data_IF_250397119494
#
_entry.id   IF_250397119494
#
_cell.length_a   1.000
_cell.length_b   1.000
_cell.length_c   1.000
_cell.angle_alpha   90.00
_cell.angle_beta   90.00
_cell.angle_gamma   90.00
#
_symmetry.space_group_name_H-M   'P 1'
#
loop_
_entity.id
_entity.type
_entity.pdbx_description
1 polymer ?
#
# COMPACT_ATOMS: atom_id res chain seq x y z
N UNK A 1 -13.85 11.23 -12.23
CA UNK A 1 -14.41 10.16 -11.29
C UNK A 1 -13.61 9.60 -10.23
N UNK A 2 -14.48 9.46 -8.80
CA UNK A 2 -13.44 9.24 -8.13
C UNK A 2 -13.28 7.74 -7.56
N UNK A 3 -11.74 7.68 -7.47
CA UNK A 3 -11.60 6.23 -7.33
C UNK A 3 -10.88 5.79 -5.63
N UNK A 4 -11.10 4.85 -5.16
CA UNK A 4 -10.84 4.33 -4.09
C UNK A 4 -9.57 3.64 -3.80
N UNK A 5 -8.61 3.46 -2.86
CA UNK A 5 -7.16 2.36 -3.07
C UNK A 5 -7.76 2.55 -1.68
N UNK A 6 -8.08 0.95 -1.16
CA UNK A 6 -8.05 0.57 -0.05
C UNK A 6 -6.79 -1.10 0.26
N UNK A 7 -6.65 -1.15 0.98
CA UNK A 7 -5.69 -2.33 1.79
C UNK A 7 -5.74 -3.52 1.59
N UNK A 8 -4.95 -4.03 0.86
CA UNK A 8 -5.52 -5.46 0.00
C UNK A 8 -5.68 -6.10 1.28
N UNK A 9 -6.34 -7.68 1.04
CA UNK A 9 -5.21 -9.00 2.10
C UNK A 9 -3.97 -9.35 1.61
N UNK A 10 -2.76 -8.38 1.85
CA UNK A 10 -1.58 -9.01 1.70
C UNK A 10 -1.31 -10.16 1.48
N UNK A 11 -1.45 -10.39 2.56
CA UNK A 11 -1.06 -12.52 3.04
C UNK A 11 -2.57 -12.95 3.41
N UNK A 12 -2.68 -14.06 3.62
CA UNK A 12 -4.25 -15.29 4.17
C UNK A 12 -4.06 -14.82 5.70
N UNK A 13 -3.07 -15.10 6.37
CA UNK A 13 -3.07 -15.04 7.79
C UNK A 13 -2.77 -13.37 8.56
N UNK A 14 -2.49 -12.83 7.59
CA UNK A 14 -2.47 -10.92 8.29
C UNK A 14 -4.19 -10.63 8.91
N UNK A 15 -3.70 -10.04 10.41
CA UNK A 15 -4.96 -9.70 11.18
C UNK A 15 -4.80 -8.08 10.51
N UNK A 16 -3.23 -7.36 11.15
CA UNK A 16 -2.98 -6.22 10.71
C UNK A 16 -1.60 -5.92 9.65
N UNK A 17 -1.51 -5.15 9.09
CA UNK A 17 -0.45 -4.72 8.76
C UNK A 17 0.02 -3.07 9.21
N UNK A 18 1.57 -2.97 8.86
CA UNK A 18 1.76 -1.71 9.40
C UNK A 18 2.65 -0.97 7.86
N UNK A 19 2.14 -0.26 8.22
CA UNK A 19 2.63 0.76 6.95
C UNK A 19 3.86 1.29 7.03
N UNK A 20 4.81 0.70 6.42
CA UNK A 20 6.88 1.10 6.28
C UNK A 20 7.02 2.51 5.88
N UNK A 21 6.50 2.64 4.30
CA UNK A 21 6.60 3.74 3.59
C UNK A 21 5.44 4.22 2.84
N UNK A 22 5.37 5.47 2.77
CA UNK A 22 4.22 6.15 1.81
C UNK A 22 5.24 6.03 0.81
N UNK A 23 4.91 6.15 -0.56
CA UNK A 23 6.13 7.30 -1.90
C UNK A 23 5.04 8.03 -2.96
N UNK A 24 4.08 8.40 -2.10
CA UNK A 24 2.54 8.64 -3.41
C UNK A 24 2.53 10.33 -1.94
N UNK A 25 2.33 11.76 -2.93
CA UNK A 25 2.15 12.87 -1.99
C UNK A 25 0.73 13.31 -2.47
N UNK A 26 -0.09 14.04 -1.91
CA UNK A 26 -1.74 14.42 -2.27
C UNK A 26 -1.37 15.92 -3.39
N UNK A 27 -2.05 15.44 -4.32
CA UNK A 27 -1.92 16.07 -5.18
C UNK A 27 -1.18 15.84 -6.86
N UNK A 28 -0.24 14.64 -6.44
CA UNK A 28 0.62 14.41 -7.61
C UNK A 28 -0.54 13.65 -8.40
N UNK A 29 0.16 13.37 -9.87
CA UNK A 29 -0.08 12.47 -10.71
C UNK A 29 0.74 11.58 -10.68
N UNK A 30 0.11 10.17 -10.46
CA UNK A 30 0.35 9.02 -10.69
C UNK A 30 0.48 8.45 -11.87
N UNK A 31 1.29 7.74 -12.34
CA UNK A 31 1.36 7.32 -13.62
C UNK A 31 1.19 5.23 -13.33
N UNK A 32 1.66 4.84 -14.14
CA UNK A 32 1.00 3.02 -14.22
C UNK A 32 2.33 2.62 -13.89
N UNK A 33 2.17 1.78 -12.64
CA UNK A 33 3.91 1.20 -12.59
C UNK A 33 4.63 1.92 -10.95
N UNK A 34 3.35 3.01 -10.55
CA UNK A 34 3.97 3.85 -9.33
C UNK A 34 4.04 3.10 -8.11
N UNK A 35 5.05 2.65 -7.38
CA UNK A 35 5.03 2.92 -5.84
C UNK A 35 3.92 3.41 -5.11
N UNK A 36 3.00 2.37 -4.41
CA UNK A 36 2.48 3.24 -3.12
C UNK A 36 2.97 3.20 -1.94
N UNK A 37 2.52 2.28 -0.97
CA UNK A 37 3.15 1.79 0.06
C UNK A 37 3.88 0.69 -0.16
N UNK A 38 4.93 0.94 1.21
CA UNK A 38 5.36 -0.86 1.64
C UNK A 38 4.79 -0.60 3.01
N UNK A 39 4.60 -2.62 3.41
CA UNK A 39 3.70 -2.47 4.67
C UNK A 39 4.50 -3.80 4.60
N UNK A 40 4.81 -4.12 6.57
CA UNK A 40 4.97 -5.52 7.04
C UNK A 40 4.05 -5.91 7.57
N UNK A 41 4.00 -7.21 7.46
CA UNK A 41 3.14 -8.37 7.88
C UNK A 41 3.05 -8.91 8.75
N UNK A 42 3.04 -8.85 10.47
CA UNK A 42 3.42 -10.03 11.31
C UNK A 42 2.63 -11.09 11.62
N UNK A 43 3.49 -12.23 10.99
CA UNK A 43 3.29 -13.45 10.95
C UNK A 43 3.25 -14.40 11.95
N UNK A 44 3.91 -13.94 13.13
CA UNK A 44 4.59 -15.06 14.16
C UNK A 44 3.13 -15.38 14.79
N UNK A 45 1.85 -15.40 15.27
CA UNK A 45 1.04 -16.10 15.76
C UNK A 45 0.57 -17.00 14.81
N UNK A 46 1.26 -16.99 13.03
CA UNK A 46 -0.25 -18.02 12.05
C UNK A 46 0.67 -18.57 12.02
N UNK A 47 2.27 -18.36 12.23
CA UNK A 47 3.23 -19.84 11.34
C UNK A 47 4.30 -19.38 12.70
N UNK A 48 4.63 -21.10 13.26
CA UNK A 48 5.69 -21.09 14.62
C UNK A 48 6.99 -21.23 13.75
N UNK A 49 7.35 -21.98 12.55
CA UNK A 49 8.74 -22.63 12.50
C UNK A 49 8.76 -22.46 10.16
N UNK A 50 7.95 -22.10 9.94
CA UNK A 50 8.21 -22.00 8.06
C UNK A 50 7.96 -20.99 7.53
N UNK A 51 8.02 -19.79 8.17
CA UNK A 51 7.69 -18.72 7.75
C UNK A 51 8.41 -17.55 8.41
N UNK A 52 9.17 -16.98 7.54
CA UNK A 52 9.62 -15.89 8.41
C UNK A 52 8.44 -14.79 9.21
N UNK A 53 8.72 -14.34 10.96
CA UNK A 53 7.66 -13.91 11.77
C UNK A 53 7.84 -12.30 10.84
N UNK A 54 8.03 -12.15 10.26
CA UNK A 54 7.77 -10.65 9.35
C UNK A 54 7.91 -10.70 7.79
N UNK A 55 6.95 -10.17 7.06
CA UNK A 55 6.80 -10.21 5.69
C UNK A 55 6.69 -8.53 5.44
N UNK A 56 7.33 -8.68 3.93
CA UNK A 56 7.27 -7.11 3.56
C UNK A 56 6.88 -7.09 2.52
N UNK A 57 5.34 -6.71 2.04
CA UNK A 57 5.14 -6.18 0.58
C UNK A 57 5.11 -4.75 0.67
N UNK A 58 4.48 -4.75 -1.52
CA UNK A 58 4.53 -3.69 -1.81
C UNK A 58 3.35 -3.71 -2.42
N UNK A 59 2.93 -2.39 -2.76
CA UNK A 59 1.56 -1.90 -3.83
C UNK A 59 1.97 -0.90 -4.86
N UNK A 60 2.14 -1.45 -5.86
CA UNK A 60 1.84 -0.69 -7.28
C UNK A 60 1.29 -0.55 -8.29
N UNK A 61 0.61 0.97 -8.17
CA UNK A 61 -0.68 1.04 -8.94
C UNK A 61 -0.55 0.97 -10.59
N UNK A 62 -1.62 0.38 -10.55
CA UNK A 62 -1.88 -0.45 -11.86
C UNK A 62 -2.89 0.92 -13.41
N UNK A 63 -2.81 1.66 -12.41
CA UNK A 63 -3.66 3.15 -13.04
C UNK A 63 -3.06 4.24 -13.27
N UNK A 64 -3.71 5.04 -14.07
CA UNK A 64 -2.91 6.60 -14.11
C UNK A 64 -4.09 7.19 -13.47
N UNK A 65 -4.06 7.62 -12.04
CA UNK A 65 -5.01 8.68 -11.23
C UNK A 65 -3.61 9.94 -10.73
N UNK A 66 -4.71 10.86 -9.61
CA UNK A 66 -4.38 11.71 -9.24
C UNK A 66 -4.83 11.46 -7.85
N UNK A 67 -3.62 11.09 -6.91
CA UNK A 67 -3.71 11.79 -5.78
C UNK A 67 -4.43 12.42 -4.70
N UNK A 68 -5.62 12.44 -4.40
CA UNK A 68 -6.21 13.70 -3.89
C UNK A 68 -6.35 13.40 -2.55
N UNK A 69 -6.73 12.43 -1.67
CA UNK A 69 -6.41 12.31 -0.19
C UNK A 69 -5.58 11.18 -0.03
N UNK A 70 -5.04 10.80 1.33
CA UNK A 70 -4.35 10.26 2.18
C UNK A 70 -5.01 9.92 3.35
N UNK A 71 -5.32 8.38 3.78
CA UNK A 71 -5.98 8.81 5.29
C UNK A 71 -4.90 8.05 6.39
N UNK A 72 -3.46 7.48 5.60
CA UNK A 72 -2.47 6.77 6.42
C UNK A 72 -1.53 7.44 6.40
N UNK A 73 -0.51 7.01 7.29
CA UNK A 73 0.80 7.64 7.04
C UNK A 73 1.79 6.66 7.93
N UNK A 74 3.38 6.81 7.07
CA UNK A 74 4.18 5.60 7.69
C UNK A 74 4.33 5.59 9.49
N UNK A 75 4.10 4.21 9.72
CA UNK A 75 3.95 4.04 11.23
C UNK A 75 2.35 3.29 11.60
N UNK A 76 1.55 3.80 10.84
CA UNK A 76 -0.13 3.58 11.10
C UNK A 76 0.01 1.93 10.88
N UNK A 77 -0.86 1.36 11.92
CA UNK A 77 -1.18 0.40 11.44
C UNK A 77 -2.87 0.34 10.44
N UNK A 78 -2.96 -0.85 10.23
CA UNK A 78 -4.54 -0.86 8.85
C UNK A 78 -4.79 -2.29 8.91
N UNK A 79 -6.09 -2.37 8.73
CA UNK A 79 -6.30 -3.80 8.48
C UNK A 79 -7.08 -3.66 6.63
N UNK A 80 -6.80 -4.98 6.29
CA UNK A 80 -7.80 -5.45 5.16
C UNK A 80 -9.10 -4.91 5.03
N UNK A 81 -9.14 -4.06 3.82
CA UNK A 81 -10.63 -3.09 3.59
C UNK A 81 -10.35 -1.57 3.99
N UNK A 82 -9.48 -0.89 4.71
CA UNK A 82 -9.60 0.25 5.52
C UNK A 82 -8.84 0.79 4.19
N UNK A 83 -9.83 2.25 3.98
CA UNK A 83 -9.64 3.06 2.84
C UNK A 83 -8.12 3.73 2.89
N UNK A 84 -7.43 3.56 2.11
CA UNK A 84 -6.03 3.98 2.11
C UNK A 84 -5.77 5.82 1.52
N UNK A 85 -6.36 5.42 0.29
CA UNK A 85 -6.18 7.14 -0.32
C UNK A 85 -7.84 7.04 -1.37
N UNK A 86 -8.03 7.94 -1.29
CA UNK A 86 -8.74 8.80 -2.46
C UNK A 86 -8.29 9.39 -3.86
N UNK A 87 -8.94 8.59 -4.76
CA UNK A 87 -7.59 9.02 -5.82
C UNK A 87 -9.16 10.04 -7.22
N UNK A 88 -8.81 10.09 -7.85
CA UNK A 88 -9.79 10.82 -9.71
C UNK A 88 -9.17 10.65 -10.23
N UNK A 89 -9.44 10.52 -11.63
CA UNK A 89 -9.47 10.65 -13.36
C UNK A 89 -9.25 11.89 -13.54
N UNK A 90 -9.77 13.02 -13.43
CA UNK A 90 -9.32 14.62 -13.53
C UNK A 90 -8.61 15.16 -12.36
N UNK A 91 -7.76 15.95 -12.39
CA UNK A 91 -6.73 16.70 -11.38
C UNK A 91 -8.02 17.54 -10.52
N UNK A 92 -8.78 18.19 -11.26
CA UNK A 92 -9.79 19.24 -10.40
C UNK A 92 -10.95 18.47 -9.83
N UNK A 93 -11.39 17.20 -9.94
CA UNK A 93 -12.64 16.79 -9.54
C UNK A 93 -13.23 16.79 -7.92
N UNK A 94 -14.29 17.15 -8.17
CA UNK A 94 -14.83 17.36 -7.10
C UNK A 94 -15.02 16.30 -5.91
N UNK A 95 -14.86 15.75 -4.90
CA UNK A 95 -14.38 15.43 -4.04
C UNK A 95 -15.67 14.45 -3.16
N UNK A 96 -16.81 15.04 -3.05
CA UNK A 96 -17.87 14.79 -2.78
C UNK A 96 -18.99 13.86 -3.13
N UNK A 97 -18.20 12.85 -3.86
CA UNK A 97 -19.15 11.38 -4.61
C UNK A 97 -18.57 10.86 -4.33
N UNK A 98 -19.80 9.67 -4.02
CA UNK A 98 -19.18 8.44 -3.61
C UNK A 98 -17.93 7.69 -4.56
N UNK A 99 -16.88 7.05 -4.59
CA UNK A 99 -15.79 6.77 -5.17
C UNK A 99 -16.63 5.41 -6.32
N UNK A 100 -16.81 5.54 -7.64
CA UNK A 100 -16.87 4.86 -8.52
C UNK A 100 -16.20 3.67 -8.75
N UNK A 101 -15.19 3.27 -8.38
CA UNK A 101 -14.79 1.58 -8.52
C UNK A 101 -13.33 1.81 -7.52
N UNK A 102 -12.99 0.85 -6.97
CA UNK A 102 -11.37 0.51 -6.98
C UNK A 102 -9.99 0.62 -7.77
N UNK A 103 -9.26 1.65 -7.11
CA UNK A 103 -8.02 1.46 -7.90
C UNK A 103 -7.71 0.07 -8.23
N UNK A 104 -6.66 0.10 -9.62
CA UNK A 104 -6.21 -1.48 -9.67
C UNK A 104 -4.59 -1.02 -9.85
N UNK A 105 -4.20 -2.39 -8.78
CA UNK A 105 -3.29 -2.47 -8.16
C UNK A 105 -2.68 -3.72 -7.82
N UNK A 106 -1.34 -3.77 -8.05
CA UNK A 106 -0.73 -5.09 -7.96
C UNK A 106 0.36 -5.22 -6.59
N UNK A 107 0.01 -6.01 -6.01
CA UNK A 107 0.76 -6.53 -4.75
C UNK A 107 2.12 -7.41 -4.77
N UNK A 108 3.10 -7.06 -4.09
CA UNK A 108 4.69 -7.75 -4.55
C UNK A 108 4.96 -8.05 -3.22
N UNK A 109 5.94 -9.10 -2.84
CA UNK A 109 6.51 -9.54 -1.90
C UNK A 109 7.61 -8.47 -1.83
N UNK A 110 8.49 -8.20 -0.65
CA UNK A 110 9.78 -7.94 -0.85
C UNK A 110 10.36 -8.73 -0.01
N UNK A 111 11.81 -9.27 -0.82
CA UNK A 111 12.35 -10.26 -0.19
C UNK A 111 13.82 -9.17 0.56
N UNK A 112 14.27 -9.45 1.56
CA UNK A 112 15.15 -8.69 2.33
C UNK A 112 15.97 -9.61 2.56
N UNK A 113 17.53 -10.00 2.44
CA UNK A 113 18.43 -10.32 2.74
C UNK A 113 19.69 -9.61 2.97
N UNK A 114 20.72 -9.91 3.89
CA UNK A 114 21.67 -9.39 4.72
C UNK A 114 22.53 -8.39 3.33
N UNK A 115 22.63 -9.35 2.17
CA UNK A 115 23.59 -7.64 1.71
C UNK A 115 22.57 -6.94 0.76
N UNK A 116 21.54 -6.66 0.63
CA UNK A 116 20.37 -5.89 0.50
C UNK A 116 20.63 -4.77 1.75
N UNK A 117 20.42 -5.13 3.01
CA UNK A 117 20.26 -4.31 4.31
C UNK A 117 21.88 -3.38 4.42
N UNK A 118 22.72 -4.56 4.55
CA UNK A 118 24.15 -4.19 5.33
C UNK A 118 24.94 -3.26 4.47
N UNK A 119 24.63 -3.86 2.97
CA UNK A 119 25.01 -3.26 2.25
C UNK A 119 24.91 -1.22 2.20
N UNK A 120 23.73 -1.20 2.69
CA UNK A 120 23.67 0.14 3.16
C UNK A 120 23.49 0.18 4.27
N UNK A 121 23.85 -0.40 4.40
CA UNK A 121 23.61 -0.53 4.90
C UNK A 121 23.96 -1.21 5.52
N UNK A 122 24.05 -1.12 5.39
CA UNK A 122 24.73 -1.41 5.22
C UNK A 122 24.44 -1.70 5.64
#
# INVERSE_FOLDING_TARGET
MLVELKIPLFNPEMTTALIESVYCEEGAELALGAKILDVSVDLSGAFAQNCPPISYYRMVLRDRLWLRKLFFAPGDACEAGAQFALLSTEPDEALGADPARAARCMTAGIVFHDGMWSGRAA
#
